data_IF_967428832062
#
_entry.id   IF_967428832062
#
_cell.length_a   1.000
_cell.length_b   1.000
_cell.length_c   1.000
_cell.angle_alpha   90.00
_cell.angle_beta   90.00
_cell.angle_gamma   90.00
#
_symmetry.space_group_name_H-M   'P 1'
#
loop_
_entity.id
_entity.type
_entity.pdbx_description
1 polymer ?
2 non-polymer ?
3 non-polymer ?
4 non-polymer ?
5 non-polymer ?
6 water ?
#
# COMPACT_ATOMS: atom_id res chain seq x y z
N UNK A 1 -9.37 2.30 25.94
CA UNK A 1 -9.32 1.80 24.51
C UNK A 1 -8.29 2.64 23.74
N UNK A 2 -7.50 2.01 22.87
CA UNK A 2 -6.42 2.75 22.20
C UNK A 2 -6.99 3.20 20.85
N UNK A 3 -6.27 4.17 20.39
CA UNK A 3 -6.44 4.78 19.06
C UNK A 3 -5.15 5.59 18.83
N UNK A 4 -4.90 5.93 17.58
CA UNK A 4 -3.67 6.68 17.29
C UNK A 4 -3.75 7.14 15.85
N UNK A 5 -2.89 8.10 15.60
CA UNK A 5 -2.74 8.68 14.25
C UNK A 5 -1.26 8.60 13.90
N UNK A 6 -0.93 8.04 12.75
CA UNK A 6 0.45 8.01 12.28
C UNK A 6 0.48 8.84 11.03
N UNK A 7 1.41 9.74 10.85
CA UNK A 7 1.48 10.61 9.66
C UNK A 7 2.37 9.94 8.64
N UNK A 8 1.88 9.87 7.41
CA UNK A 8 2.63 9.31 6.29
C UNK A 8 3.10 10.50 5.44
N UNK A 9 4.15 10.27 4.68
CA UNK A 9 4.67 11.29 3.77
C UNK A 9 5.11 10.62 2.48
N UNK A 10 4.71 11.16 1.36
CA UNK A 10 5.09 10.62 0.07
C UNK A 10 6.55 10.94 -0.25
N UNK A 11 7.14 10.03 -0.99
CA UNK A 11 8.53 10.29 -1.49
C UNK A 11 8.28 11.03 -2.80
N UNK A 12 9.34 11.25 -3.59
CA UNK A 12 9.25 11.92 -4.92
C UNK A 12 8.23 11.24 -5.82
N UNK A 13 7.39 12.01 -6.44
CA UNK A 13 6.29 11.69 -7.29
C UNK A 13 5.29 10.78 -6.58
N UNK A 14 5.30 10.73 -5.27
CA UNK A 14 4.36 9.87 -4.52
C UNK A 14 4.60 8.42 -4.89
N UNK A 15 5.86 8.06 -5.08
CA UNK A 15 6.18 6.69 -5.44
C UNK A 15 5.85 5.74 -4.28
N UNK A 16 6.09 6.19 -3.07
CA UNK A 16 5.70 5.40 -1.89
C UNK A 16 5.44 6.36 -0.77
N UNK A 17 4.78 5.83 0.28
CA UNK A 17 4.44 6.62 1.46
C UNK A 17 5.18 6.04 2.65
N UNK A 18 5.88 6.81 3.46
CA UNK A 18 6.61 6.21 4.57
C UNK A 18 6.05 6.86 5.83
N UNK A 19 6.11 6.03 6.87
CA UNK A 19 5.59 6.42 8.20
C UNK A 19 6.59 5.93 9.24
N UNK A 20 6.86 6.70 10.28
CA UNK A 20 7.76 6.23 11.34
C UNK A 20 7.12 5.15 12.23
N UNK A 21 7.95 4.19 12.62
CA UNK A 21 7.57 3.07 13.48
C UNK A 21 8.75 2.86 14.46
N UNK A 22 8.44 2.75 15.72
CA UNK A 22 9.46 2.53 16.75
C UNK A 22 9.45 1.07 17.13
N UNK A 23 10.59 0.45 16.90
CA UNK A 23 10.77 -0.98 17.24
C UNK A 23 11.88 -1.14 18.30
N UNK A 24 11.48 -1.61 19.45
CA UNK A 24 12.45 -1.74 20.54
C UNK A 24 13.16 -0.40 20.75
N UNK A 25 12.56 0.76 20.76
CA UNK A 25 13.32 2.01 20.96
C UNK A 25 13.91 2.67 19.74
N UNK A 26 14.12 2.02 18.61
CA UNK A 26 14.72 2.61 17.41
C UNK A 26 13.59 3.04 16.44
N UNK A 27 13.67 4.24 15.88
CA UNK A 27 12.60 4.59 14.88
C UNK A 27 13.09 4.34 13.48
N UNK A 28 12.28 3.64 12.69
CA UNK A 28 12.52 3.26 11.32
C UNK A 28 11.43 3.85 10.40
N UNK A 29 11.69 4.12 9.14
CA UNK A 29 10.70 4.70 8.25
C UNK A 29 10.16 3.55 7.41
N UNK A 30 8.90 3.10 7.63
CA UNK A 30 8.45 1.93 6.90
C UNK A 30 7.38 2.27 5.88
N UNK A 31 7.27 1.39 4.92
CA UNK A 31 6.17 1.58 3.89
C UNK A 31 5.00 0.75 4.42
N UNK A 32 3.87 1.32 4.76
CA UNK A 32 2.68 0.56 5.22
C UNK A 32 2.00 -0.02 3.98
N UNK A 33 1.83 -1.33 4.00
CA UNK A 33 1.30 -2.04 2.80
C UNK A 33 0.09 -2.92 3.08
N UNK A 34 -1.07 -2.47 2.61
CA UNK A 34 -2.30 -3.25 2.79
C UNK A 34 -2.34 -4.44 1.85
N UNK A 35 -1.37 -4.66 0.99
CA UNK A 35 -1.32 -5.80 0.11
C UNK A 35 -0.43 -6.94 0.56
N UNK A 36 0.15 -6.81 1.76
CA UNK A 36 1.01 -7.92 2.29
C UNK A 36 0.88 -7.98 3.79
N UNK A 37 1.30 -9.14 4.35
CA UNK A 37 1.11 -9.32 5.81
C UNK A 37 2.35 -9.55 6.64
N UNK A 38 3.46 -9.11 6.15
CA UNK A 38 4.77 -9.25 6.85
C UNK A 38 5.26 -7.87 7.33
N UNK A 39 5.79 -7.78 8.51
CA UNK A 39 6.45 -6.57 9.01
C UNK A 39 7.94 -6.95 8.98
N UNK A 40 8.66 -6.47 7.97
CA UNK A 40 10.10 -6.85 7.87
C UNK A 40 10.88 -5.52 7.91
N UNK A 41 12.08 -5.59 8.47
CA UNK A 41 12.96 -4.41 8.59
C UNK A 41 14.41 -4.74 8.23
N UNK A 42 15.06 -3.64 7.75
CA UNK A 42 16.54 -3.74 7.47
C UNK A 42 17.10 -4.04 8.84
N UNK A 43 18.14 -4.85 8.97
CA UNK A 43 18.68 -5.22 10.28
C UNK A 43 20.25 -5.28 10.21
N UNK A 44 20.78 -5.48 11.38
CA UNK A 44 22.27 -5.57 11.50
C UNK A 44 22.69 -6.90 10.97
N UNK A 45 21.79 -7.80 10.51
CA UNK A 45 22.21 -9.08 9.97
C UNK A 45 22.46 -8.98 8.55
N UNK A 46 22.21 -7.85 7.89
CA UNK A 46 22.50 -7.63 6.48
C UNK A 46 24.02 -7.30 6.38
N UNK A 47 24.54 -7.48 5.22
CA UNK A 47 25.97 -7.07 4.97
C UNK A 47 26.11 -5.62 5.33
N UNK A 48 27.17 -5.15 5.92
CA UNK A 48 27.28 -3.69 6.25
C UNK A 48 27.05 -2.79 5.05
N UNK A 49 27.42 -3.11 3.85
CA UNK A 49 27.23 -2.22 2.70
C UNK A 49 25.75 -1.99 2.35
N UNK A 50 24.93 -2.96 2.67
CA UNK A 50 23.47 -2.87 2.46
C UNK A 50 22.81 -2.11 3.58
N UNK A 51 23.38 -1.94 4.76
CA UNK A 51 22.80 -1.21 5.87
C UNK A 51 22.92 0.29 5.65
N UNK A 52 23.89 0.65 4.83
CA UNK A 52 24.20 2.07 4.52
C UNK A 52 22.99 2.88 4.00
N UNK A 53 22.82 4.01 4.71
CA UNK A 53 21.73 4.90 4.32
C UNK A 53 20.37 4.49 4.88
N UNK A 54 20.33 3.62 5.86
CA UNK A 54 19.03 3.21 6.42
C UNK A 54 19.12 3.23 7.88
N UNK A 55 18.04 3.21 8.60
CA UNK A 55 17.96 3.04 10.05
C UNK A 55 17.80 1.51 10.11
N UNK A 56 18.55 0.83 10.97
CA UNK A 56 18.45 -0.64 10.97
C UNK A 56 18.07 -1.06 12.36
N UNK A 57 17.39 -2.19 12.44
CA UNK A 57 17.00 -2.76 13.75
C UNK A 57 18.15 -3.67 14.19
N UNK A 58 18.46 -3.65 15.46
CA UNK A 58 19.52 -4.58 15.98
C UNK A 58 18.76 -5.50 16.93
N UNK A 59 18.51 -6.69 16.44
CA UNK A 59 17.71 -7.68 17.17
C UNK A 59 18.27 -8.02 18.53
N UNK A 60 19.59 -7.95 18.71
CA UNK A 60 20.29 -8.27 19.95
C UNK A 60 20.04 -7.37 21.13
N UNK A 61 19.84 -6.12 20.83
CA UNK A 61 19.59 -5.11 21.85
C UNK A 61 18.33 -5.45 22.63
N UNK A 62 17.19 -5.67 21.93
CA UNK A 62 15.90 -5.92 22.52
C UNK A 62 15.00 -7.03 22.07
N UNK A 63 15.29 -7.70 20.99
CA UNK A 63 14.30 -8.72 20.49
C UNK A 63 14.45 -10.04 21.20
N UNK A 64 13.49 -10.89 21.13
CA UNK A 64 13.48 -12.27 21.65
C UNK A 64 13.42 -13.12 20.39
N UNK A 65 14.48 -13.89 20.10
CA UNK A 65 14.52 -14.68 18.88
C UNK A 65 13.52 -15.81 18.84
N UNK A 66 12.91 -16.14 17.70
CA UNK A 66 12.06 -17.32 17.57
C UNK A 66 13.01 -18.36 16.92
N UNK A 67 13.64 -19.15 17.79
CA UNK A 67 14.60 -20.11 17.20
C UNK A 67 13.98 -20.97 16.10
N UNK A 68 14.63 -21.03 14.95
CA UNK A 68 14.12 -21.96 13.92
C UNK A 68 13.09 -21.39 12.97
N UNK A 69 12.70 -20.17 13.20
CA UNK A 69 11.70 -19.50 12.38
C UNK A 69 12.39 -18.67 11.29
N UNK A 70 11.82 -18.75 10.10
CA UNK A 70 12.27 -17.96 8.96
C UNK A 70 11.08 -17.33 8.27
N UNK A 71 11.39 -16.45 7.35
CA UNK A 71 10.39 -15.77 6.48
C UNK A 71 11.08 -15.61 5.09
N UNK A 72 10.27 -15.54 4.11
CA UNK A 72 10.70 -15.32 2.72
C UNK A 72 9.52 -14.78 1.94
N UNK A 73 9.66 -13.58 1.39
CA UNK A 73 8.51 -12.99 0.63
C UNK A 73 8.90 -12.54 -0.75
N UNK A 74 8.00 -12.73 -1.69
CA UNK A 74 8.09 -12.29 -3.07
C UNK A 74 6.94 -11.33 -3.41
N UNK A 75 7.21 -10.18 -3.95
CA UNK A 75 6.11 -9.24 -4.30
C UNK A 75 5.78 -9.27 -5.77
N UNK A 76 4.75 -8.55 -6.20
CA UNK A 76 4.27 -8.46 -7.57
C UNK A 76 5.24 -7.86 -8.59
N UNK A 77 6.08 -6.95 -8.13
CA UNK A 77 7.11 -6.35 -8.99
C UNK A 77 8.39 -7.23 -9.07
N UNK A 78 8.46 -8.35 -8.43
CA UNK A 78 9.61 -9.25 -8.46
C UNK A 78 10.59 -9.05 -7.31
N UNK A 79 10.40 -8.06 -6.47
CA UNK A 79 11.29 -7.85 -5.35
C UNK A 79 11.03 -8.99 -4.37
N UNK A 80 11.99 -9.26 -3.52
CA UNK A 80 11.95 -10.31 -2.53
C UNK A 80 12.87 -9.93 -1.38
N UNK A 81 12.64 -10.61 -0.26
CA UNK A 81 13.38 -10.45 0.97
C UNK A 81 13.17 -11.72 1.82
N UNK A 82 14.20 -11.98 2.64
CA UNK A 82 14.13 -13.14 3.57
C UNK A 82 14.98 -12.92 4.82
N UNK A 83 14.69 -13.72 5.87
CA UNK A 83 15.48 -13.62 7.08
C UNK A 83 14.90 -14.45 8.18
N UNK A 84 15.14 -13.98 9.39
CA UNK A 84 14.75 -14.65 10.62
C UNK A 84 13.82 -13.78 11.50
N UNK A 85 13.36 -14.29 12.64
CA UNK A 85 12.29 -13.59 13.35
C UNK A 85 12.57 -13.43 14.79
N UNK A 86 12.17 -12.24 15.28
CA UNK A 86 12.27 -11.84 16.67
C UNK A 86 10.93 -11.27 17.12
N UNK A 87 10.70 -11.24 18.38
CA UNK A 87 9.46 -10.53 18.88
C UNK A 87 10.04 -9.28 19.60
N UNK A 88 9.29 -8.20 19.51
CA UNK A 88 9.75 -6.95 20.17
C UNK A 88 8.54 -6.05 20.34
N UNK A 89 8.75 -4.85 20.89
CA UNK A 89 7.65 -3.89 21.04
C UNK A 89 7.69 -2.97 19.81
N UNK A 90 6.47 -2.84 19.20
CA UNK A 90 6.36 -2.02 18.00
C UNK A 90 5.31 -0.96 18.29
N UNK A 91 5.68 0.31 18.14
CA UNK A 91 4.76 1.41 18.33
C UNK A 91 4.53 2.24 17.07
N UNK A 92 3.23 2.42 16.75
CA UNK A 92 2.83 3.15 15.55
C UNK A 92 1.77 4.16 16.05
N UNK A 93 2.10 5.42 15.83
CA UNK A 93 1.19 6.53 16.22
C UNK A 93 0.68 6.40 17.63
N UNK A 94 1.56 6.02 18.53
CA UNK A 94 1.34 5.86 19.90
C UNK A 94 0.59 4.63 20.30
N UNK A 95 0.31 3.68 19.49
CA UNK A 95 -0.34 2.41 19.84
C UNK A 95 0.81 1.39 19.83
N UNK A 96 1.01 0.73 20.95
CA UNK A 96 2.08 -0.25 21.13
C UNK A 96 1.61 -1.70 21.09
N UNK A 97 2.27 -2.47 20.25
CA UNK A 97 2.03 -3.92 20.15
C UNK A 97 3.24 -4.53 20.88
N UNK A 98 2.96 -5.30 21.92
CA UNK A 98 4.02 -5.98 22.68
C UNK A 98 4.12 -7.40 22.13
N UNK A 99 5.30 -7.90 21.99
CA UNK A 99 5.47 -9.26 21.46
C UNK A 99 5.07 -9.38 20.01
N UNK A 100 5.17 -8.29 19.25
CA UNK A 100 4.91 -8.33 17.82
C UNK A 100 6.09 -9.02 17.09
N UNK A 101 5.77 -9.87 16.15
CA UNK A 101 6.81 -10.54 15.36
C UNK A 101 7.41 -9.52 14.44
N UNK A 102 8.70 -9.37 14.43
CA UNK A 102 9.49 -8.47 13.62
C UNK A 102 10.41 -9.39 12.79
N UNK A 103 10.24 -9.26 11.48
CA UNK A 103 11.01 -10.08 10.51
C UNK A 103 12.25 -9.32 10.10
N UNK A 104 13.38 -9.74 10.65
CA UNK A 104 14.71 -9.11 10.42
C UNK A 104 15.25 -9.62 9.11
N UNK A 105 15.57 -8.69 8.21
CA UNK A 105 16.13 -9.09 6.92
C UNK A 105 17.59 -9.56 7.01
N UNK A 106 17.77 -10.68 6.30
CA UNK A 106 19.13 -11.29 6.08
C UNK A 106 19.50 -11.11 4.62
N UNK A 107 18.57 -11.07 3.70
CA UNK A 107 18.79 -10.87 2.27
C UNK A 107 17.65 -9.98 1.72
N UNK A 108 17.97 -9.12 0.78
CA UNK A 108 17.01 -8.23 0.13
C UNK A 108 17.42 -8.14 -1.35
N UNK A 109 16.49 -8.05 -2.29
CA UNK A 109 16.79 -8.03 -3.70
C UNK A 109 17.20 -6.61 -4.02
N UNK A 110 17.74 -6.43 -5.22
CA UNK A 110 18.20 -5.11 -5.63
C UNK A 110 17.21 -3.98 -5.48
N UNK A 111 15.92 -4.20 -5.74
CA UNK A 111 14.95 -3.08 -5.62
C UNK A 111 15.01 -2.41 -4.29
N UNK A 112 15.13 -3.20 -3.25
CA UNK A 112 15.21 -2.77 -1.88
C UNK A 112 16.59 -2.16 -1.57
N UNK A 113 17.62 -2.75 -2.13
CA UNK A 113 18.97 -2.19 -1.90
C UNK A 113 19.03 -0.80 -2.50
N UNK A 114 18.35 -0.56 -3.60
CA UNK A 114 18.43 0.77 -4.24
C UNK A 114 17.57 1.81 -3.58
N UNK A 115 16.55 1.44 -2.83
CA UNK A 115 15.64 2.44 -2.23
C UNK A 115 16.10 2.89 -0.88
N UNK A 116 16.69 4.03 -0.70
CA UNK A 116 17.05 4.43 0.66
C UNK A 116 15.93 5.21 1.36
N UNK A 117 14.79 5.22 0.78
CA UNK A 117 13.66 5.95 1.34
C UNK A 117 12.91 5.15 2.43
N UNK A 118 12.97 3.83 2.35
CA UNK A 118 12.30 3.04 3.36
C UNK A 118 13.36 2.07 3.97
N UNK A 119 12.98 1.68 5.18
CA UNK A 119 13.74 0.77 6.04
C UNK A 119 12.96 -0.57 6.21
N UNK A 120 12.00 -0.82 5.34
CA UNK A 120 11.22 -2.08 5.44
C UNK A 120 9.70 -1.76 5.26
N UNK A 121 8.91 -2.80 5.49
CA UNK A 121 7.50 -2.78 5.27
C UNK A 121 6.70 -3.16 6.50
N UNK A 122 5.54 -2.57 6.66
CA UNK A 122 4.60 -2.97 7.75
C UNK A 122 3.37 -3.49 6.98
N UNK A 123 3.10 -4.77 7.01
CA UNK A 123 1.99 -5.36 6.28
C UNK A 123 0.68 -5.16 7.07
N UNK A 124 -0.36 -4.81 6.32
CA UNK A 124 -1.72 -4.60 6.84
C UNK A 124 -2.80 -5.43 6.11
N UNK A 125 -2.44 -6.44 5.35
CA UNK A 125 -3.35 -7.38 4.74
C UNK A 125 -3.75 -8.38 5.84
N UNK A 126 -4.54 -9.40 5.55
CA UNK A 126 -4.97 -10.36 6.61
C UNK A 126 -3.80 -11.27 7.00
N UNK A 127 -3.77 -11.65 8.27
CA UNK A 127 -2.65 -12.43 8.79
C UNK A 127 -2.54 -13.82 8.12
N UNK A 128 -3.58 -14.28 7.50
CA UNK A 128 -3.57 -15.59 6.83
C UNK A 128 -2.45 -15.73 5.80
N UNK A 129 -1.94 -14.64 5.25
CA UNK A 129 -0.89 -14.66 4.23
C UNK A 129 0.47 -14.21 4.77
N UNK A 130 0.60 -14.22 6.09
CA UNK A 130 1.94 -13.90 6.64
C UNK A 130 2.84 -15.10 6.26
N UNK A 131 4.04 -14.78 5.84
CA UNK A 131 4.98 -15.80 5.35
C UNK A 131 5.82 -16.46 6.43
N UNK A 132 5.77 -16.16 7.68
CA UNK A 132 6.62 -16.75 8.72
C UNK A 132 6.43 -18.26 8.74
N UNK A 133 7.50 -19.03 8.86
CA UNK A 133 7.53 -20.49 8.93
C UNK A 133 8.30 -20.91 10.20
N UNK A 134 7.91 -21.98 10.88
CA UNK A 134 6.85 -22.93 10.55
C UNK A 134 5.43 -22.55 10.94
N UNK A 135 5.28 -21.53 11.72
CA UNK A 135 3.96 -21.03 12.15
C UNK A 135 3.84 -19.56 11.79
N UNK A 136 2.80 -19.24 11.07
CA UNK A 136 2.60 -17.83 10.64
C UNK A 136 2.33 -16.94 11.85
N UNK A 137 2.64 -15.65 11.70
CA UNK A 137 2.46 -14.68 12.77
C UNK A 137 1.37 -13.67 12.46
N UNK A 138 0.98 -12.85 13.44
CA UNK A 138 -0.05 -11.84 13.19
C UNK A 138 0.55 -10.48 12.84
N UNK A 139 -0.14 -9.73 11.99
CA UNK A 139 0.21 -8.39 11.59
C UNK A 139 0.11 -7.45 12.80
N UNK A 140 0.77 -6.31 12.76
CA UNK A 140 0.66 -5.33 13.83
C UNK A 140 -0.84 -5.10 14.08
N UNK A 141 -1.65 -4.93 13.02
CA UNK A 141 -3.07 -4.61 13.26
C UNK A 141 -3.78 -5.73 13.97
N UNK A 142 -3.60 -6.98 13.55
CA UNK A 142 -4.25 -8.11 14.23
C UNK A 142 -3.77 -8.21 15.65
N UNK A 143 -2.51 -7.86 15.89
CA UNK A 143 -1.98 -7.97 17.25
C UNK A 143 -2.71 -6.98 18.17
N UNK A 144 -2.93 -5.76 17.75
CA UNK A 144 -3.53 -4.74 18.61
C UNK A 144 -5.03 -4.59 18.45
N UNK A 145 -5.69 -5.13 17.51
CA UNK A 145 -7.08 -4.93 17.14
C UNK A 145 -8.05 -4.95 18.33
N UNK A 146 -7.87 -5.90 19.17
CA UNK A 146 -8.73 -6.07 20.37
C UNK A 146 -8.52 -4.99 21.39
N UNK A 147 -7.46 -4.24 21.39
CA UNK A 147 -7.24 -3.12 22.31
C UNK A 147 -7.78 -1.83 21.72
N UNK A 148 -8.03 -1.77 20.44
CA UNK A 148 -8.51 -0.55 19.82
C UNK A 148 -9.99 -0.27 20.16
N UNK A 149 -10.30 1.00 20.11
CA UNK A 149 -11.73 1.42 20.34
C UNK A 149 -12.62 0.74 19.33
N UNK A 150 -12.29 0.70 18.02
CA UNK A 150 -12.99 -0.02 16.96
C UNK A 150 -11.90 -0.83 16.25
N UNK A 151 -12.19 -2.00 15.77
CA UNK A 151 -11.19 -2.85 15.09
C UNK A 151 -11.08 -2.52 13.63
N UNK A 152 -10.60 -1.34 13.34
CA UNK A 152 -10.43 -0.77 12.01
C UNK A 152 -9.23 0.20 11.97
N UNK A 153 -8.83 0.52 10.73
CA UNK A 153 -7.81 1.54 10.46
C UNK A 153 -8.34 2.28 9.21
N UNK A 154 -7.93 3.49 9.00
CA UNK A 154 -8.34 4.31 7.84
C UNK A 154 -7.10 5.02 7.28
N UNK A 155 -7.23 5.29 5.99
CA UNK A 155 -6.07 5.95 5.34
C UNK A 155 -6.45 7.10 4.44
N UNK A 156 -5.68 8.15 4.48
CA UNK A 156 -5.75 9.28 3.61
C UNK A 156 -4.32 9.45 3.10
N UNK A 157 -4.13 9.05 1.86
CA UNK A 157 -2.85 9.27 1.14
C UNK A 157 -3.08 10.51 0.26
N UNK A 158 -2.10 11.39 0.20
CA UNK A 158 -2.29 12.63 -0.58
C UNK A 158 -1.20 12.80 -1.58
N UNK A 159 -1.46 13.72 -2.50
CA UNK A 159 -0.45 14.09 -3.52
C UNK A 159 0.46 15.18 -3.00
N UNK A 160 1.71 14.82 -2.80
CA UNK A 160 2.76 15.72 -2.31
C UNK A 160 2.37 16.50 -1.10
N UNK A 161 1.76 15.88 -0.11
CA UNK A 161 1.40 16.46 1.17
C UNK A 161 1.36 15.25 2.14
N UNK A 162 1.59 15.51 3.41
CA UNK A 162 1.53 14.48 4.44
C UNK A 162 0.05 14.04 4.54
N UNK A 163 -0.13 12.78 4.88
CA UNK A 163 -1.49 12.21 5.04
C UNK A 163 -1.47 11.44 6.34
N UNK A 164 -2.44 10.63 6.60
CA UNK A 164 -2.51 9.88 7.84
C UNK A 164 -2.98 8.45 7.70
N UNK A 165 -2.61 7.72 8.70
CA UNK A 165 -3.14 6.37 9.02
C UNK A 165 -3.88 6.54 10.37
N UNK A 166 -5.16 6.33 10.39
CA UNK A 166 -5.89 6.47 11.66
C UNK A 166 -6.04 5.06 12.19
N UNK A 167 -5.64 4.78 13.40
CA UNK A 167 -5.90 3.41 13.91
C UNK A 167 -7.01 3.44 14.96
N UNK A 168 -8.02 2.64 14.85
CA UNK A 168 -9.05 2.47 15.87
C UNK A 168 -10.15 3.52 15.87
N UNK A 169 -10.17 4.43 14.95
CA UNK A 169 -11.26 5.45 14.92
C UNK A 169 -11.25 6.02 13.50
N UNK A 170 -12.38 6.67 13.20
CA UNK A 170 -12.60 7.31 11.90
C UNK A 170 -12.60 8.83 12.09
N UNK A 171 -11.86 9.52 11.28
CA UNK A 171 -11.75 10.98 11.37
C UNK A 171 -12.65 11.53 10.25
N UNK A 172 -13.89 11.95 10.69
CA UNK A 172 -14.90 12.47 9.77
C UNK A 172 -14.51 13.73 9.09
N UNK A 173 -13.52 14.43 9.59
CA UNK A 173 -13.05 15.69 8.95
C UNK A 173 -12.19 15.41 7.71
N UNK A 174 -11.84 14.12 7.47
CA UNK A 174 -10.99 13.74 6.35
C UNK A 174 -11.69 13.44 5.03
N UNK A 175 -13.04 13.41 5.05
CA UNK A 175 -13.80 13.15 3.84
C UNK A 175 -15.05 14.04 3.85
N UNK A 176 -15.64 14.09 2.66
CA UNK A 176 -16.86 14.86 2.47
C UNK A 176 -18.01 13.91 2.47
N UNK A 177 -19.14 14.27 3.05
CA UNK A 177 -20.34 13.42 2.97
C UNK A 177 -20.27 12.25 3.92
N UNK A 178 -20.88 11.16 3.56
CA UNK A 178 -20.90 9.93 4.37
C UNK A 178 -20.11 8.78 3.72
N UNK A 179 -19.67 7.83 4.55
CA UNK A 179 -18.98 6.67 3.92
C UNK A 179 -19.99 5.70 3.29
N UNK A 180 -19.51 5.03 2.26
CA UNK A 180 -20.31 3.95 1.65
C UNK A 180 -19.51 2.68 1.89
N UNK A 181 -20.11 1.63 2.36
CA UNK A 181 -19.37 0.38 2.64
C UNK A 181 -19.67 -0.69 1.63
N UNK A 182 -18.70 -1.57 1.40
CA UNK A 182 -18.79 -2.69 0.48
C UNK A 182 -18.17 -3.89 1.16
N UNK A 183 -18.65 -5.12 0.87
CA UNK A 183 -18.11 -6.31 1.53
C UNK A 183 -16.73 -6.69 0.96
N UNK A 184 -15.93 -7.23 1.82
CA UNK A 184 -14.58 -7.69 1.51
C UNK A 184 -14.51 -9.19 1.49
N UNK A 185 -13.81 -9.68 0.48
CA UNK A 185 -13.57 -11.13 0.33
C UNK A 185 -12.12 -11.31 0.80
N UNK A 186 -11.89 -11.89 1.95
CA UNK A 186 -10.51 -12.05 2.44
C UNK A 186 -9.95 -13.46 2.19
N UNK A 187 -10.58 -14.21 1.31
CA UNK A 187 -10.11 -15.58 1.11
C UNK A 187 -8.69 -15.70 0.55
N UNK A 188 -8.09 -14.74 -0.07
CA UNK A 188 -6.71 -14.81 -0.55
C UNK A 188 -5.87 -13.88 0.28
N UNK A 189 -6.43 -13.43 1.41
CA UNK A 189 -5.69 -12.57 2.38
C UNK A 189 -5.66 -11.12 1.99
N UNK A 190 -6.37 -10.70 0.99
CA UNK A 190 -6.32 -9.27 0.59
C UNK A 190 -7.60 -8.56 1.02
N UNK A 191 -7.56 -7.22 0.92
CA UNK A 191 -8.76 -6.40 1.12
C UNK A 191 -9.35 -6.35 -0.31
N UNK A 192 -10.00 -7.41 -0.71
CA UNK A 192 -10.62 -7.49 -2.04
C UNK A 192 -12.07 -7.09 -2.09
N UNK A 193 -12.47 -6.37 -3.13
CA UNK A 193 -13.86 -5.94 -3.27
C UNK A 193 -14.25 -5.97 -4.77
N UNK A 194 -15.54 -5.80 -4.95
CA UNK A 194 -16.08 -5.74 -6.31
C UNK A 194 -16.51 -4.38 -6.74
N UNK A 195 -16.34 -4.09 -8.05
CA UNK A 195 -16.89 -2.85 -8.61
C UNK A 195 -17.96 -3.39 -9.61
N UNK A 196 -19.00 -2.65 -9.69
CA UNK A 196 -20.13 -3.05 -10.58
C UNK A 196 -19.95 -2.58 -11.99
N UNK A 197 -19.24 -1.47 -12.15
CA UNK A 197 -19.00 -0.90 -13.48
C UNK A 197 -17.82 0.10 -13.39
N UNK A 198 -17.34 0.56 -14.55
CA UNK A 198 -16.29 1.55 -14.61
C UNK A 198 -16.61 2.53 -15.76
N UNK A 199 -16.07 3.70 -15.64
CA UNK A 199 -16.19 4.70 -16.74
C UNK A 199 -14.76 5.22 -16.98
N UNK A 200 -14.26 5.06 -18.16
CA UNK A 200 -12.90 5.55 -18.54
C UNK A 200 -13.22 6.68 -19.52
N UNK A 201 -13.24 7.92 -19.07
CA UNK A 201 -13.56 9.06 -19.91
C UNK A 201 -14.89 8.84 -20.60
N UNK A 202 -14.96 8.67 -21.86
CA UNK A 202 -16.20 8.50 -22.64
C UNK A 202 -16.73 7.10 -22.78
N UNK A 203 -16.01 6.14 -22.22
CA UNK A 203 -16.43 4.74 -22.37
C UNK A 203 -16.79 4.08 -21.06
N UNK A 204 -17.79 3.24 -20.98
CA UNK A 204 -18.14 2.54 -19.71
C UNK A 204 -18.00 1.07 -19.93
N UNK A 205 -17.86 0.23 -18.92
CA UNK A 205 -17.72 -1.23 -19.17
C UNK A 205 -18.23 -1.95 -17.92
N UNK A 206 -18.16 -3.27 -17.97
CA UNK A 206 -18.69 -4.03 -16.82
C UNK A 206 -17.61 -4.11 -15.75
N UNK A 207 -18.09 -4.55 -14.63
CA UNK A 207 -17.33 -4.71 -13.38
C UNK A 207 -16.29 -5.78 -13.36
N UNK A 208 -15.60 -5.80 -12.17
CA UNK A 208 -14.47 -6.69 -11.93
C UNK A 208 -14.15 -6.64 -10.44
N UNK A 209 -13.13 -7.36 -10.00
CA UNK A 209 -12.76 -7.33 -8.58
C UNK A 209 -11.31 -6.76 -8.53
N UNK A 210 -11.02 -6.22 -7.32
CA UNK A 210 -9.67 -5.65 -7.15
C UNK A 210 -9.32 -5.60 -5.68
N UNK A 211 -8.07 -5.24 -5.38
CA UNK A 211 -7.66 -5.18 -3.96
C UNK A 211 -7.26 -3.75 -3.64
N UNK A 212 -7.49 -3.25 -2.44
CA UNK A 212 -7.09 -1.92 -1.97
C UNK A 212 -5.69 -2.14 -1.40
N UNK A 213 -4.71 -1.54 -2.10
CA UNK A 213 -3.28 -1.80 -1.86
C UNK A 213 -2.39 -0.58 -1.79
N UNK A 214 -2.11 -0.15 -0.55
CA UNK A 214 -1.26 1.03 -0.37
C UNK A 214 0.17 0.79 -0.80
N UNK A 215 0.62 -0.43 -0.93
CA UNK A 215 2.00 -0.77 -1.31
C UNK A 215 2.25 -0.72 -2.82
N UNK A 216 1.27 -0.47 -3.63
CA UNK A 216 1.42 -0.39 -5.11
C UNK A 216 1.25 1.07 -5.49
N UNK A 217 2.17 1.55 -6.26
CA UNK A 217 2.16 2.96 -6.67
C UNK A 217 1.00 3.32 -7.60
N UNK A 218 0.74 2.47 -8.58
CA UNK A 218 -0.22 2.87 -9.65
C UNK A 218 -1.54 2.18 -9.51
N UNK A 219 -2.43 2.44 -10.46
CA UNK A 219 -3.75 1.82 -10.58
C UNK A 219 -3.53 0.74 -11.70
N UNK A 220 -3.52 -0.50 -11.36
CA UNK A 220 -3.21 -1.56 -12.34
C UNK A 220 -4.51 -2.27 -12.80
N UNK A 221 -4.86 -2.14 -14.04
CA UNK A 221 -6.12 -2.65 -14.59
C UNK A 221 -5.90 -3.64 -15.71
N UNK A 222 -6.95 -4.34 -16.16
CA UNK A 222 -6.81 -5.27 -17.26
C UNK A 222 -6.34 -4.54 -18.51
N UNK A 223 -5.59 -5.19 -19.34
CA UNK A 223 -5.07 -4.59 -20.58
C UNK A 223 -6.16 -3.98 -21.41
N UNK A 224 -7.35 -4.58 -21.45
CA UNK A 224 -8.54 -4.13 -22.18
C UNK A 224 -8.96 -2.73 -21.71
N UNK A 225 -8.96 -2.51 -20.40
CA UNK A 225 -9.34 -1.25 -19.79
C UNK A 225 -8.24 -0.20 -20.06
N UNK A 226 -7.00 -0.67 -19.88
CA UNK A 226 -5.87 0.28 -20.18
C UNK A 226 -5.93 0.79 -21.64
N UNK A 227 -6.13 -0.13 -22.59
CA UNK A 227 -6.22 0.27 -24.01
C UNK A 227 -7.28 1.29 -24.25
N UNK A 228 -8.47 0.99 -23.68
CA UNK A 228 -9.66 1.84 -23.80
C UNK A 228 -9.41 3.23 -23.25
N UNK A 229 -8.71 3.31 -22.11
CA UNK A 229 -8.36 4.58 -21.51
C UNK A 229 -7.43 5.40 -22.42
N UNK A 230 -6.26 4.84 -22.75
CA UNK A 230 -5.24 5.53 -23.56
C UNK A 230 -5.65 5.80 -25.03
N UNK A 231 -6.68 5.09 -25.47
CA UNK A 231 -7.20 5.36 -26.85
C UNK A 231 -7.75 6.79 -26.83
N UNK A 232 -8.11 7.28 -25.65
CA UNK A 232 -8.63 8.66 -25.54
C UNK A 232 -7.60 9.68 -25.20
N UNK A 233 -6.34 9.35 -25.19
CA UNK A 233 -5.25 10.26 -24.82
C UNK A 233 -4.40 10.43 -26.09
N UNK A 234 -4.48 11.63 -26.58
CA UNK A 234 -3.79 11.94 -27.83
C UNK A 234 -2.28 11.66 -27.74
N UNK A 235 -1.76 10.85 -28.67
CA UNK A 235 -0.33 10.59 -28.70
C UNK A 235 0.21 9.69 -27.62
N UNK A 236 -0.63 9.05 -26.81
CA UNK A 236 -0.12 8.18 -25.76
C UNK A 236 0.60 7.01 -26.42
N UNK A 237 1.76 6.64 -25.89
CA UNK A 237 2.46 5.47 -26.47
C UNK A 237 3.15 4.72 -25.31
N UNK A 238 3.42 3.48 -25.49
CA UNK A 238 4.13 2.65 -24.52
C UNK A 238 5.62 2.96 -24.64
N UNK A 239 6.28 3.08 -23.51
CA UNK A 239 7.75 3.36 -23.48
C UNK A 239 8.33 2.44 -22.40
N UNK A 240 9.02 1.38 -22.79
CA UNK A 240 9.55 0.42 -21.81
C UNK A 240 10.64 1.10 -20.96
N UNK A 241 11.23 2.17 -21.40
CA UNK A 241 12.23 2.92 -20.61
C UNK A 241 11.46 3.54 -19.42
N UNK A 242 10.27 4.04 -19.62
CA UNK A 242 9.47 4.72 -18.59
C UNK A 242 8.69 3.72 -17.78
N UNK A 243 8.31 2.56 -18.28
CA UNK A 243 7.50 1.63 -17.51
C UNK A 243 6.09 1.44 -17.98
N UNK A 244 5.69 1.99 -19.11
CA UNK A 244 4.31 1.81 -19.56
C UNK A 244 3.87 2.88 -20.45
N UNK A 245 2.60 3.23 -20.41
CA UNK A 245 2.14 4.29 -21.34
C UNK A 245 2.56 5.66 -20.85
N UNK A 246 3.03 6.50 -21.79
CA UNK A 246 3.46 7.86 -21.52
C UNK A 246 2.72 8.83 -22.49
N UNK A 247 2.77 10.08 -22.13
CA UNK A 247 2.07 11.12 -22.94
C UNK A 247 2.71 12.44 -22.53
N UNK A 248 2.39 13.46 -23.38
CA UNK A 248 2.90 14.81 -23.15
C UNK A 248 2.25 15.24 -21.84
N UNK A 249 3.06 15.83 -21.02
CA UNK A 249 2.66 16.31 -19.69
C UNK A 249 1.56 17.34 -19.73
N UNK A 250 1.27 18.01 -20.78
CA UNK A 250 0.21 19.02 -20.82
C UNK A 250 -1.13 18.53 -21.28
N UNK A 251 -1.19 17.27 -21.59
CA UNK A 251 -2.41 16.57 -22.02
C UNK A 251 -3.50 16.67 -20.97
N UNK A 252 -4.71 16.77 -21.46
CA UNK A 252 -5.96 16.75 -20.71
C UNK A 252 -6.34 15.25 -20.58
N UNK A 253 -6.25 14.69 -19.38
CA UNK A 253 -6.57 13.26 -19.30
C UNK A 253 -8.02 13.13 -18.83
N UNK A 254 -8.70 12.16 -19.35
CA UNK A 254 -10.06 11.86 -18.89
C UNK A 254 -10.02 11.31 -17.47
N UNK A 255 -11.18 11.41 -16.82
CA UNK A 255 -11.32 10.86 -15.42
C UNK A 255 -11.60 9.38 -15.57
N UNK A 256 -11.41 8.70 -14.46
CA UNK A 256 -11.66 7.28 -14.35
C UNK A 256 -12.56 7.07 -13.16
N UNK A 257 -13.66 6.38 -13.21
CA UNK A 257 -14.42 6.14 -11.96
C UNK A 257 -14.86 4.70 -11.92
N UNK A 258 -15.20 4.23 -10.72
CA UNK A 258 -15.76 2.89 -10.53
C UNK A 258 -17.03 3.05 -9.68
N UNK A 259 -17.96 2.14 -9.89
CA UNK A 259 -19.21 2.20 -9.08
C UNK A 259 -19.08 1.11 -8.07
N UNK A 260 -19.09 1.39 -6.80
CA UNK A 260 -18.91 0.42 -5.71
C UNK A 260 -20.18 0.50 -4.83
N UNK A 261 -20.98 -0.54 -4.88
CA UNK A 261 -22.23 -0.60 -4.09
C UNK A 261 -22.95 0.73 -4.11
N UNK A 262 -23.16 1.37 -5.23
CA UNK A 262 -23.91 2.59 -5.41
C UNK A 262 -23.20 3.90 -5.41
N UNK A 263 -21.97 3.85 -4.89
CA UNK A 263 -21.08 5.01 -4.75
C UNK A 263 -20.10 5.03 -5.95
N UNK A 264 -20.00 6.20 -6.51
CA UNK A 264 -19.06 6.35 -7.62
C UNK A 264 -17.73 6.91 -7.09
N UNK A 265 -16.69 6.13 -7.18
CA UNK A 265 -15.36 6.63 -6.70
C UNK A 265 -14.69 7.20 -7.93
N UNK A 266 -14.40 8.44 -8.01
CA UNK A 266 -13.80 9.07 -9.18
C UNK A 266 -12.36 9.48 -8.92
N UNK A 267 -11.52 9.05 -9.83
CA UNK A 267 -10.13 9.52 -9.82
C UNK A 267 -10.06 10.61 -10.91
N UNK A 268 -9.85 11.86 -10.56
CA UNK A 268 -9.77 12.94 -11.51
C UNK A 268 -8.60 12.77 -12.46
N UNK A 269 -8.74 13.20 -13.68
CA UNK A 269 -7.64 13.09 -14.64
C UNK A 269 -6.35 13.74 -14.13
N UNK A 270 -6.36 14.80 -13.34
CA UNK A 270 -5.09 15.39 -12.88
C UNK A 270 -4.29 14.40 -12.03
N UNK A 271 -4.91 13.52 -11.30
CA UNK A 271 -4.22 12.53 -10.49
C UNK A 271 -3.69 11.39 -11.32
N UNK A 272 -4.13 11.16 -12.53
CA UNK A 272 -3.63 10.08 -13.41
C UNK A 272 -2.33 10.48 -14.08
N UNK A 273 -1.95 11.74 -13.94
CA UNK A 273 -0.61 12.19 -14.49
C UNK A 273 0.34 11.87 -13.31
N UNK A 274 1.01 10.75 -13.37
CA UNK A 274 1.89 10.35 -12.25
C UNK A 274 3.05 11.32 -12.03
N UNK A 275 3.65 11.71 -13.15
CA UNK A 275 4.81 12.59 -13.09
C UNK A 275 5.67 12.29 -14.30
N UNK A 276 6.80 12.97 -14.25
CA UNK A 276 7.80 12.90 -15.36
C UNK A 276 8.19 11.48 -15.58
N UNK A 277 8.20 11.05 -16.81
CA UNK A 277 8.50 9.63 -17.08
C UNK A 277 9.99 9.41 -16.86
N UNK A 278 10.77 10.48 -16.86
CA UNK A 278 12.22 10.37 -16.72
C UNK A 278 12.85 9.89 -18.03
N UNK A 279 11.99 9.70 -19.03
CA UNK A 279 12.33 9.27 -20.39
C UNK A 279 12.01 10.52 -21.29
N UNK A 280 12.99 11.41 -21.15
CA UNK A 280 12.93 12.68 -21.91
C UNK A 280 11.89 13.52 -21.13
N UNK A 281 11.03 14.07 -21.89
CA UNK A 281 9.95 14.98 -21.73
C UNK A 281 8.49 14.55 -21.70
N UNK A 282 8.18 13.29 -21.44
CA UNK A 282 6.79 12.84 -21.38
C UNK A 282 6.49 12.57 -19.91
N UNK A 283 5.26 12.25 -19.67
CA UNK A 283 4.86 11.97 -18.26
C UNK A 283 4.37 10.53 -18.22
N UNK A 284 4.47 9.83 -17.11
CA UNK A 284 3.98 8.43 -17.05
C UNK A 284 2.50 8.46 -16.62
N UNK A 285 1.63 7.64 -17.17
CA UNK A 285 0.24 7.62 -16.75
C UNK A 285 0.14 6.83 -15.45
N UNK A 286 -0.88 7.20 -14.68
CA UNK A 286 -1.13 6.52 -13.38
C UNK A 286 -1.86 5.19 -13.58
N UNK A 287 -2.44 4.94 -14.74
CA UNK A 287 -3.09 3.67 -15.07
C UNK A 287 -2.14 2.83 -15.91
N UNK A 288 -1.88 1.59 -15.50
CA UNK A 288 -0.96 0.70 -16.29
C UNK A 288 -1.55 -0.68 -16.19
N UNK A 289 -1.01 -1.58 -16.97
CA UNK A 289 -1.50 -2.99 -17.02
C UNK A 289 -1.20 -3.76 -15.76
N UNK A 290 -2.07 -4.70 -15.40
CA UNK A 290 -1.89 -5.64 -14.34
C UNK A 290 -1.24 -6.94 -14.77
N UNK A 291 -0.74 -7.03 -16.02
CA UNK A 291 -0.04 -8.16 -16.55
C UNK A 291 -0.84 -9.46 -16.67
N UNK A 292 -2.13 -9.32 -16.82
CA UNK A 292 -3.00 -10.49 -16.97
C UNK A 292 -3.23 -11.26 -15.74
N UNK A 293 -3.07 -10.74 -14.55
CA UNK A 293 -3.34 -11.52 -13.35
C UNK A 293 -4.79 -11.81 -13.02
N UNK A 294 -5.77 -11.22 -13.61
CA UNK A 294 -7.17 -11.60 -13.30
C UNK A 294 -7.87 -10.77 -12.31
N UNK A 295 -7.23 -9.75 -11.72
CA UNK A 295 -7.89 -8.87 -10.74
C UNK A 295 -7.09 -7.55 -10.75
N UNK A 296 -7.74 -6.47 -10.37
CA UNK A 296 -7.14 -5.13 -10.44
C UNK A 296 -6.52 -4.74 -9.09
N UNK A 297 -5.50 -3.89 -9.22
CA UNK A 297 -4.74 -3.42 -8.02
C UNK A 297 -5.04 -1.92 -7.86
N UNK A 298 -5.88 -1.64 -6.84
CA UNK A 298 -6.26 -0.25 -6.57
C UNK A 298 -5.17 0.34 -5.67
N UNK A 299 -4.08 0.80 -6.28
CA UNK A 299 -2.91 1.37 -5.68
C UNK A 299 -3.04 2.86 -5.39
N UNK A 300 -1.91 3.49 -5.09
CA UNK A 300 -1.92 4.84 -4.60
C UNK A 300 -2.60 5.82 -5.49
N UNK A 301 -2.50 5.67 -6.79
CA UNK A 301 -3.16 6.65 -7.72
C UNK A 301 -4.66 6.77 -7.34
N UNK A 302 -5.24 5.62 -7.10
CA UNK A 302 -6.68 5.54 -6.75
C UNK A 302 -6.89 6.05 -5.35
N UNK A 303 -6.09 5.61 -4.42
CA UNK A 303 -6.26 5.96 -3.00
C UNK A 303 -6.11 7.44 -2.71
N UNK A 304 -5.30 8.15 -3.47
CA UNK A 304 -5.13 9.60 -3.30
C UNK A 304 -6.43 10.34 -3.46
N UNK A 305 -7.45 9.72 -4.04
CA UNK A 305 -8.73 10.40 -4.20
C UNK A 305 -9.71 10.11 -3.09
N UNK A 306 -9.51 9.13 -2.26
CA UNK A 306 -10.46 8.65 -1.31
C UNK A 306 -9.97 8.60 0.11
N UNK A 307 -10.90 8.62 1.03
CA UNK A 307 -10.57 8.30 2.44
C UNK A 307 -11.08 6.85 2.52
N UNK A 308 -10.25 5.91 2.92
CA UNK A 308 -10.70 4.51 2.90
C UNK A 308 -10.64 3.93 4.32
N UNK A 309 -11.72 3.26 4.68
CA UNK A 309 -11.80 2.61 6.02
C UNK A 309 -11.69 1.10 5.82
N UNK A 310 -10.70 0.48 6.48
CA UNK A 310 -10.45 -0.96 6.47
C UNK A 310 -11.03 -1.49 7.80
N UNK A 311 -12.22 -2.10 7.66
CA UNK A 311 -12.93 -2.56 8.93
C UNK A 311 -12.88 -4.07 9.04
N UNK A 312 -12.34 -4.56 10.12
CA UNK A 312 -12.23 -6.01 10.32
C UNK A 312 -13.62 -6.58 10.58
N UNK A 313 -14.60 -5.80 10.94
CA UNK A 313 -15.99 -6.36 11.16
C UNK A 313 -16.70 -6.46 9.81
N UNK A 314 -16.91 -7.65 9.34
CA UNK A 314 -17.56 -7.87 8.01
C UNK A 314 -16.71 -9.03 7.41
N UNK A 315 -15.50 -8.78 6.94
CA UNK A 315 -14.88 -7.45 6.85
C UNK A 315 -15.54 -6.63 5.78
N UNK A 316 -15.22 -5.32 5.81
CA UNK A 316 -15.75 -4.40 4.78
C UNK A 316 -14.81 -3.20 4.62
N UNK A 317 -14.98 -2.50 3.52
CA UNK A 317 -14.22 -1.30 3.23
C UNK A 317 -15.21 -0.14 3.09
N UNK A 318 -14.87 1.02 3.64
CA UNK A 318 -15.75 2.16 3.46
C UNK A 318 -14.99 3.16 2.63
N UNK A 319 -15.72 3.88 1.78
CA UNK A 319 -15.16 4.92 0.93
C UNK A 319 -15.91 6.26 0.98
N UNK A 320 -15.10 7.31 0.83
CA UNK A 320 -15.74 8.66 0.65
C UNK A 320 -14.70 9.53 -0.03
N UNK A 321 -15.05 10.60 -0.71
CA UNK A 321 -14.07 11.49 -1.32
C UNK A 321 -13.25 12.20 -0.27
N UNK A 322 -11.97 12.35 -0.45
CA UNK A 322 -11.11 13.04 0.51
C UNK A 322 -11.53 14.51 0.54
N UNK A 323 -11.45 15.07 1.73
CA UNK A 323 -11.89 16.48 1.91
C UNK A 323 -10.77 17.39 1.42
#
# INVERSE_FOLDING_TARGET
AASGVATNTPTANDEEYITPVTIGGTTLNLNFDTGSADLWVFSTELPASQQSGHSVYNPSATGKELSGYTWSISYGDGSSASGNVFTDSVTVGGVTAHGQAVQAAQQISAQFQQDTNNDGLLGLAFSSINTVQPQSQTTFFDTVKSSLAQPLFAVALKHQQPGVYDFGFIDSSKYTGSLTYTGVDNSQGFWSFNVDSYTAGSQSGDGFSGIADTGTTLLLLDDSVVSQYYSQVSGAQQDSNAGGYVFDCSTNLPDFSVSISGYTATVPGSLINYGPSGDGSTCLGGIQSNSGIGFSIFGDIFLKSQYVVFDSDGPQLGFAPQA
#
